data_IF_365387235320
#
_entry.id   IF_365387235320
#
_cell.length_a   1.000
_cell.length_b   1.000
_cell.length_c   1.000
_cell.angle_alpha   90.00
_cell.angle_beta   90.00
_cell.angle_gamma   90.00
#
_symmetry.space_group_name_H-M   'P 1'
#
loop_
_entity.id
_entity.type
_entity.pdbx_description
1 polymer ?
#
# COMPACT_ATOMS: atom_id res chain seq x y z
N UNK A 1 -54.78 -11.58 -47.00
CA UNK A 1 -53.97 -11.96 -46.80
C UNK A 1 -53.25 -10.35 -45.77
N UNK A 2 -53.00 -11.08 -44.00
CA UNK A 2 -52.15 -10.15 -43.85
C UNK A 2 -50.98 -10.24 -43.41
N UNK A 3 -49.94 -9.56 -43.84
CA UNK A 3 -48.32 -9.45 -43.85
C UNK A 3 -47.57 -8.70 -42.06
N UNK A 4 -47.58 -9.65 -41.39
CA UNK A 4 -47.12 -9.33 -40.11
C UNK A 4 -45.77 -8.95 -40.17
N UNK A 5 -44.97 -7.96 -40.31
CA UNK A 5 -43.91 -7.02 -40.36
C UNK A 5 -43.21 -7.57 -38.56
N UNK A 6 -42.38 -8.45 -38.37
CA UNK A 6 -41.74 -8.82 -37.58
C UNK A 6 -40.39 -7.29 -37.15
N UNK A 7 -40.67 -6.81 -35.92
CA UNK A 7 -39.80 -5.94 -34.89
C UNK A 7 -38.73 -6.76 -34.63
N UNK A 8 -37.29 -6.55 -35.53
CA UNK A 8 -36.20 -7.06 -34.71
C UNK A 8 -35.48 -6.27 -33.72
N UNK A 9 -35.90 -6.08 -32.78
CA UNK A 9 -34.93 -5.29 -31.45
C UNK A 9 -33.76 -5.99 -31.43
N UNK A 10 -32.74 -5.07 -31.89
CA UNK A 10 -31.31 -5.14 -31.83
C UNK A 10 -30.65 -4.49 -29.99
N UNK A 11 -30.32 -5.75 -29.57
CA UNK A 11 -29.97 -5.01 -27.75
C UNK A 11 -28.54 -4.95 -28.51
N UNK A 12 -28.66 -3.61 -28.32
CA UNK A 12 -26.62 -3.06 -28.20
C UNK A 12 -26.39 -3.63 -26.68
N UNK A 13 -25.37 -4.12 -26.49
CA UNK A 13 -24.79 -4.63 -25.16
C UNK A 13 -23.72 -3.59 -25.00
N UNK A 14 -24.17 -2.51 -24.35
CA UNK A 14 -22.80 -1.47 -24.58
C UNK A 14 -21.37 -2.37 -23.51
N UNK A 15 -20.88 -2.61 -23.48
CA UNK A 15 -19.28 -3.31 -23.36
C UNK A 15 -18.61 -1.94 -22.64
N UNK A 16 -18.94 -0.90 -21.66
CA UNK A 16 -18.21 -0.35 -21.16
C UNK A 16 -17.08 -0.88 -20.93
N UNK A 17 -16.09 -0.66 -21.92
CA UNK A 17 -14.38 -0.81 -21.17
C UNK A 17 -14.36 -0.64 -19.95
N UNK A 18 -13.88 -1.54 -19.25
CA UNK A 18 -13.31 -0.64 -17.67
C UNK A 18 -11.85 -0.81 -18.63
N UNK A 19 -11.44 0.82 -18.64
CA UNK A 19 -10.14 1.10 -18.52
C UNK A 19 -9.26 0.02 -17.36
N UNK A 20 -8.37 -0.65 -17.75
CA UNK A 20 -7.78 -2.05 -16.12
C UNK A 20 -6.76 -0.90 -15.38
N UNK A 21 -7.10 -1.09 -14.20
CA UNK A 21 -6.40 -0.14 -13.22
C UNK A 21 -4.84 -0.86 -12.84
N UNK A 22 -4.69 0.48 -13.35
CA UNK A 22 -3.13 0.41 -13.25
C UNK A 22 -2.95 -0.52 -11.62
N UNK A 23 -1.69 -1.57 -11.91
CA UNK A 23 -1.05 -2.32 -10.72
C UNK A 23 0.25 -2.32 -10.85
N UNK A 24 0.65 -2.05 -9.86
CA UNK A 24 1.99 -2.69 -9.98
C UNK A 24 2.07 -3.46 -8.57
N UNK A 25 2.86 -4.71 -9.23
CA UNK A 25 3.09 -5.98 -8.49
C UNK A 25 4.21 -6.53 -8.07
N UNK A 26 4.75 -6.60 -6.91
CA UNK A 26 6.14 -6.87 -6.81
C UNK A 26 6.12 -8.56 -5.69
N UNK A 27 5.88 -9.58 -6.23
CA UNK A 27 5.72 -10.91 -5.43
C UNK A 27 7.11 -10.86 -4.56
N UNK A 28 8.31 -10.35 -5.33
CA UNK A 28 9.36 -10.38 -4.15
C UNK A 28 10.29 -9.32 -5.25
N UNK A 29 11.46 -8.60 -4.84
CA UNK A 29 12.32 -8.02 -5.49
C UNK A 29 13.25 -8.42 -6.08
N UNK A 30 13.24 -9.58 -6.59
CA UNK A 30 14.27 -10.19 -7.78
C UNK A 30 14.71 -8.88 -8.79
N UNK A 31 13.48 -8.31 -9.38
CA UNK A 31 13.69 -7.03 -10.24
C UNK A 31 13.36 -6.25 -9.63
N UNK A 32 14.07 -4.51 -9.44
CA UNK A 32 13.09 -3.68 -9.37
C UNK A 32 13.78 -2.70 -10.37
N UNK A 33 13.62 -2.43 -11.35
CA UNK A 33 14.39 -2.21 -12.16
C UNK A 33 13.10 -1.22 -12.71
N UNK A 34 11.79 -1.06 -12.50
CA UNK A 34 11.04 0.13 -12.43
C UNK A 34 10.61 0.83 -11.27
N UNK A 35 11.70 0.62 -10.51
CA UNK A 35 11.80 1.67 -8.79
C UNK A 35 13.50 2.42 -9.27
N UNK A 36 12.71 3.76 -8.94
CA UNK A 36 14.35 4.27 -8.19
C UNK A 36 14.74 4.23 -7.15
N UNK A 37 15.67 3.57 -6.48
CA UNK A 37 16.38 3.43 -5.66
C UNK A 37 17.30 4.77 -5.19
N UNK A 38 17.13 5.49 -4.12
CA UNK A 38 17.85 6.80 -3.48
C UNK A 38 18.79 5.84 -1.97
N UNK A 39 19.78 7.03 -1.75
CA UNK A 39 20.44 6.76 -0.85
C UNK A 39 20.80 5.19 -0.47
N UNK A 40 20.60 4.78 1.01
CA UNK A 40 20.77 3.28 0.78
C UNK A 40 20.01 2.34 0.51
N UNK A 41 18.72 2.54 -0.41
CA UNK A 41 18.05 1.52 -0.91
C UNK A 41 18.82 0.63 -2.05
N UNK A 42 18.68 -0.62 -1.92
CA UNK A 42 19.31 -1.33 -2.44
C UNK A 42 18.30 -2.82 -2.44
N UNK A 43 18.67 -3.89 -3.33
CA UNK A 43 18.18 -4.82 -3.58
C UNK A 43 18.96 -5.83 -3.14
N UNK A 44 18.50 -6.42 -2.04
CA UNK A 44 19.71 -7.58 -1.23
C UNK A 44 19.01 -9.29 -1.50
N UNK A 45 19.33 -9.94 -2.50
CA UNK A 45 18.73 -11.00 -2.83
C UNK A 45 17.02 -10.71 -2.97
N UNK A 46 16.23 -11.13 -2.58
CA UNK A 46 14.69 -11.18 -3.09
C UNK A 46 14.04 -10.33 -2.73
N UNK A 47 14.75 -9.04 -1.53
CA UNK A 47 14.23 -8.07 -0.90
C UNK A 47 14.67 -6.28 -1.65
N UNK A 48 13.89 -5.73 -1.19
CA UNK A 48 13.95 -4.37 -1.14
C UNK A 48 14.23 -3.91 0.46
N UNK A 49 15.70 -3.52 0.25
CA UNK A 49 16.27 -2.77 1.97
C UNK A 49 16.63 -1.46 1.39
N UNK A 50 15.22 -0.79 2.55
CA UNK A 50 15.67 0.64 2.62
C UNK A 50 16.58 0.93 3.17
N UNK A 51 17.01 0.54 3.96
CA UNK A 51 18.32 1.21 4.65
C UNK A 51 18.96 -0.64 5.29
N UNK A 52 20.42 -0.48 5.72
CA UNK A 52 20.64 -1.79 6.51
C UNK A 52 21.06 -1.42 7.87
N UNK A 53 21.27 -2.45 9.11
CA UNK A 53 21.51 -2.02 9.80
C UNK A 53 23.08 -1.45 10.38
N UNK A 54 23.19 -0.21 9.74
CA UNK A 54 24.22 0.96 10.10
C UNK A 54 23.75 2.11 10.35
N UNK A 55 24.45 3.10 11.25
CA UNK A 55 23.90 4.33 11.81
C UNK A 55 23.87 5.31 10.53
N UNK A 56 23.15 5.81 10.78
CA UNK A 56 23.13 7.26 9.81
C UNK A 56 22.79 6.87 8.75
N UNK A 57 21.95 6.20 8.19
CA UNK A 57 21.48 5.68 6.86
C UNK A 57 20.25 6.73 6.50
N UNK A 58 20.17 6.51 5.05
CA UNK A 58 18.55 7.08 4.59
C UNK A 58 18.55 6.41 3.23
N UNK A 59 17.54 5.74 3.11
CA UNK A 59 16.65 5.10 1.51
C UNK A 59 15.74 5.52 1.26
N UNK A 60 14.98 5.45 -0.31
CA UNK A 60 13.79 5.82 -0.33
C UNK A 60 14.30 4.88 -1.31
N UNK A 61 12.72 4.06 -2.45
CA UNK A 61 12.29 2.97 -3.18
C UNK A 61 10.96 4.06 -4.17
N UNK A 62 10.94 4.39 -4.91
CA UNK A 62 9.70 5.47 -6.00
C UNK A 62 9.74 4.50 -6.87
N UNK A 63 8.31 4.74 -7.34
CA UNK A 63 8.03 3.99 -8.91
C UNK A 63 8.94 5.13 -10.22
N UNK A 64 10.26 4.48 -10.92
CA UNK A 64 10.57 5.36 -11.71
C UNK A 64 9.97 6.16 -12.19
N UNK A 65 8.42 6.21 -13.09
CA UNK A 65 7.80 7.09 -13.29
C UNK A 65 5.89 7.12 -12.63
N UNK A 66 5.77 8.29 -12.65
CA UNK A 66 4.72 9.00 -11.56
C UNK A 66 3.22 7.88 -11.99
N UNK A 67 2.73 7.66 -11.48
CA UNK A 67 1.14 6.86 -11.24
C UNK A 67 0.38 7.48 -11.29
N UNK A 68 -1.01 7.54 -12.27
CA UNK A 68 -1.85 8.39 -12.35
C UNK A 68 -3.21 7.81 -11.45
N UNK A 69 -3.01 7.76 -10.44
CA UNK A 69 -4.14 8.05 -9.14
C UNK A 69 -5.64 7.96 -9.73
N UNK A 70 -6.75 7.20 -10.52
CA UNK A 70 -8.38 7.20 -10.73
C UNK A 70 -9.25 7.52 -9.40
N UNK A 71 -10.03 7.63 -10.33
CA UNK A 71 -11.54 8.36 -9.32
C UNK A 71 -11.11 8.91 -8.62
N UNK A 72 -11.30 9.87 -7.42
CA UNK A 72 -10.58 11.22 -6.59
C UNK A 72 -9.58 10.84 -5.90
N UNK A 73 -8.63 10.23 -7.03
CA UNK A 73 -7.29 10.28 -5.76
C UNK A 73 -7.18 8.99 -5.09
N UNK A 74 -8.19 7.95 -5.25
CA UNK A 74 -7.86 6.98 -4.59
C UNK A 74 -7.06 5.70 -5.00
N UNK A 75 -6.60 4.96 -3.99
CA UNK A 75 -5.96 3.71 -3.96
C UNK A 75 -6.01 2.66 -3.15
N UNK A 76 -5.59 1.63 -3.30
CA UNK A 76 -5.45 0.40 -2.14
C UNK A 76 -3.75 0.08 -2.42
N UNK A 77 -3.35 -0.62 -1.28
CA UNK A 77 -1.66 -1.12 -1.38
C UNK A 77 -2.17 -2.14 -0.41
N UNK A 78 -0.97 -2.87 -0.70
CA UNK A 78 -0.60 -4.05 0.51
C UNK A 78 0.90 -4.13 0.26
N UNK A 79 1.28 -4.46 1.56
CA UNK A 79 2.70 -5.02 1.05
C UNK A 79 3.27 -5.69 2.29
N UNK A 80 4.27 -6.60 2.09
CA UNK A 80 4.76 -7.09 3.39
C UNK A 80 6.07 -6.41 3.80
N UNK A 81 6.23 -6.50 5.32
CA UNK A 81 7.73 -6.26 5.50
C UNK A 81 8.61 -6.94 6.98
N UNK A 82 9.69 -6.16 7.30
CA UNK A 82 10.45 -6.85 8.20
C UNK A 82 11.95 -5.89 8.68
N UNK A 83 11.62 -5.53 9.77
CA UNK A 83 12.53 -4.72 10.70
C UNK A 83 13.32 -5.70 11.49
N UNK A 84 14.42 -6.11 11.02
CA UNK A 84 15.66 -6.74 11.49
C UNK A 84 16.71 -6.41 12.30
N UNK A 85 17.67 -7.38 12.86
CA UNK A 85 19.38 -7.01 13.04
C UNK A 85 19.46 -5.64 13.91
N UNK A 86 18.81 -5.30 14.94
CA UNK A 86 18.51 -4.10 15.46
C UNK A 86 19.44 -3.84 16.39
N UNK A 87 19.84 -2.63 16.77
CA UNK A 87 21.43 -2.44 17.25
C UNK A 87 21.52 -0.61 17.60
N UNK A 88 22.39 -0.57 18.16
CA UNK A 88 22.46 1.29 18.21
C UNK A 88 22.74 1.08 19.62
N UNK A 89 23.18 2.58 20.10
CA UNK A 89 23.58 3.11 21.31
C UNK A 89 22.16 3.73 22.18
N UNK A 90 21.63 4.30 21.03
CA UNK A 90 20.38 4.54 21.39
C UNK A 90 18.81 3.59 21.45
N UNK A 91 17.97 3.29 22.36
CA UNK A 91 16.97 2.97 22.52
C UNK A 91 15.90 4.00 23.46
N UNK A 92 14.87 4.03 22.65
CA UNK A 92 13.77 4.71 24.03
C UNK A 92 13.18 3.51 24.84
N UNK A 93 12.51 4.12 26.11
CA UNK A 93 11.60 2.99 26.74
C UNK A 93 11.37 2.05 26.27
N UNK A 94 11.09 1.78 25.03
CA UNK A 94 10.03 0.51 24.27
C UNK A 94 11.14 -0.30 23.95
N UNK A 95 12.97 0.16 23.40
CA UNK A 95 13.58 -0.85 23.42
C UNK A 95 14.46 -0.22 22.21
N UNK A 96 15.47 -1.28 21.63
CA UNK A 96 16.50 -1.18 20.73
C UNK A 96 16.17 -0.70 19.30
N UNK A 97 17.03 -0.03 18.30
CA UNK A 97 16.48 -0.25 16.82
C UNK A 97 15.70 1.04 16.45
N UNK A 98 15.95 1.81 15.37
CA UNK A 98 15.37 3.11 14.62
C UNK A 98 15.22 2.47 13.38
N UNK A 99 15.16 3.88 12.59
CA UNK A 99 14.11 4.66 13.31
C UNK A 99 12.49 4.48 12.56
N UNK A 100 12.69 3.38 11.43
CA UNK A 100 11.47 2.65 11.08
C UNK A 100 11.00 2.71 9.37
N UNK A 101 10.10 2.98 8.87
CA UNK A 101 9.26 2.30 7.67
C UNK A 101 8.82 3.76 7.53
N UNK A 102 8.27 4.32 5.80
CA UNK A 102 7.36 4.92 5.67
C UNK A 102 6.50 4.64 4.15
N UNK A 103 5.24 3.82 3.83
CA UNK A 103 5.39 3.90 2.73
C UNK A 103 4.28 5.24 2.70
N UNK A 104 4.70 6.03 0.85
CA UNK A 104 4.49 7.52 0.73
C UNK A 104 4.06 7.52 -0.56
N UNK A 105 2.96 8.34 -0.85
CA UNK A 105 2.24 8.94 -1.42
C UNK A 105 2.76 10.40 -1.91
N UNK A 106 3.58 10.94 -3.23
CA UNK A 106 3.96 12.09 -3.41
C UNK A 106 4.19 12.44 -4.60
N UNK A 107 4.15 13.92 -5.01
CA UNK A 107 4.34 14.30 -6.50
C UNK A 107 5.45 15.45 -6.57
N UNK A 108 6.44 15.23 -6.04
CA UNK A 108 7.51 15.74 -6.36
C UNK A 108 8.58 14.96 -7.28
N UNK A 109 9.33 13.99 -6.88
CA UNK A 109 9.88 13.36 -7.80
C UNK A 109 10.36 12.02 -7.16
N UNK A 110 10.60 11.13 -7.93
CA UNK A 110 11.24 9.53 -7.91
C UNK A 110 12.66 9.83 -6.73
N UNK A 111 13.31 10.60 -6.67
CA UNK A 111 14.26 10.76 -5.91
C UNK A 111 14.26 11.59 -4.67
N UNK A 112 13.12 12.11 -4.36
CA UNK A 112 12.46 12.67 -2.68
C UNK A 112 13.34 11.97 -1.75
N UNK A 113 13.01 12.26 -0.63
CA UNK A 113 13.45 11.79 0.65
C UNK A 113 14.88 12.17 1.32
N UNK A 114 14.60 12.55 2.46
CA UNK A 114 15.97 12.29 3.75
C UNK A 114 16.18 11.23 4.87
N UNK A 115 17.03 11.48 5.48
CA UNK A 115 17.04 10.95 6.27
C UNK A 115 16.64 10.77 8.10
N UNK A 116 17.35 9.94 8.79
CA UNK A 116 17.03 9.52 10.41
C UNK A 116 15.64 9.91 11.02
N UNK A 117 15.56 10.13 11.95
CA UNK A 117 14.00 10.24 12.62
C UNK A 117 13.37 10.78 11.55
N UNK A 118 13.42 11.09 10.53
CA UNK A 118 12.53 11.91 9.64
C UNK A 118 12.20 10.17 8.23
N UNK A 119 12.78 9.11 8.51
CA UNK A 119 12.65 7.91 8.34
C UNK A 119 12.32 7.92 6.78
N UNK A 120 12.95 8.89 5.77
CA UNK A 120 12.67 8.76 4.63
C UNK A 120 11.72 9.69 3.75
N UNK A 121 11.00 10.46 4.78
CA UNK A 121 9.22 11.16 4.49
C UNK A 121 9.63 12.55 4.72
N UNK A 122 9.89 13.16 5.82
CA UNK A 122 10.23 14.58 6.74
C UNK A 122 11.07 15.31 5.33
N UNK A 123 10.08 16.40 5.15
CA UNK A 123 10.27 17.31 4.05
C UNK A 123 9.60 17.16 2.68
N UNK A 124 9.28 16.08 2.35
CA UNK A 124 8.41 15.46 0.99
C UNK A 124 7.33 16.38 1.17
N UNK A 125 7.13 17.47 0.55
CA UNK A 125 5.97 18.38 0.47
C UNK A 125 4.94 17.86 -0.96
N UNK A 126 3.93 18.13 -0.77
CA UNK A 126 2.09 17.64 -1.55
C UNK A 126 2.67 15.93 -1.59
N UNK A 127 2.62 15.49 -0.40
CA UNK A 127 2.21 14.07 -0.07
C UNK A 127 1.50 13.86 1.18
N UNK A 128 1.43 12.68 1.27
CA UNK A 128 1.27 11.46 2.22
C UNK A 128 1.77 10.38 2.80
N UNK A 129 1.61 10.05 3.87
CA UNK A 129 2.53 8.60 4.18
C UNK A 129 1.92 7.89 5.54
N UNK A 130 2.33 6.70 5.71
CA UNK A 130 1.86 5.92 6.60
C UNK A 130 2.84 5.90 7.02
N UNK A 131 3.31 6.05 8.20
CA UNK A 131 4.48 5.55 9.31
C UNK A 131 4.44 3.74 10.15
N UNK A 132 5.81 3.54 10.40
CA UNK A 132 5.54 2.12 10.96
C UNK A 132 7.15 2.77 11.53
N UNK A 133 6.40 3.33 12.96
CA UNK A 133 7.58 4.05 13.47
C UNK A 133 7.94 3.04 14.73
N UNK A 134 8.99 3.12 15.20
CA UNK A 134 10.18 1.93 15.89
C UNK A 134 11.42 3.12 17.27
N UNK A 135 10.88 4.37 16.99
CA UNK A 135 11.51 4.96 17.98
C UNK A 135 10.99 6.35 18.26
N UNK A 136 10.78 7.08 19.53
CA UNK A 136 10.14 7.56 20.46
C UNK A 136 10.96 8.94 19.82
N UNK A 137 10.49 9.84 18.83
CA UNK A 137 11.04 11.37 18.75
C UNK A 137 10.42 12.18 19.96
N UNK A 138 9.41 11.79 21.03
CA UNK A 138 8.98 12.53 21.66
C UNK A 138 8.35 13.89 20.89
N UNK A 139 8.47 15.05 21.54
CA UNK A 139 7.57 15.99 21.03
C UNK A 139 7.97 16.44 19.61
N UNK A 140 8.95 15.98 18.69
CA UNK A 140 9.49 16.08 17.75
C UNK A 140 8.52 15.61 16.81
N UNK A 141 8.05 14.63 17.03
CA UNK A 141 7.25 13.24 15.81
C UNK A 141 6.00 13.23 16.32
N UNK A 142 5.65 14.17 17.76
CA UNK A 142 4.25 14.33 18.20
C UNK A 142 4.19 12.71 18.68
N UNK A 143 4.87 11.62 19.20
CA UNK A 143 4.75 9.87 19.10
C UNK A 143 4.13 9.81 20.29
N UNK A 144 3.10 8.86 20.01
CA UNK A 144 2.71 8.22 21.67
C UNK A 144 3.57 7.36 22.02
N UNK A 145 4.62 6.41 22.06
CA UNK A 145 5.91 5.80 21.90
C UNK A 145 6.32 5.94 21.01
N UNK A 146 7.62 4.52 20.83
CA UNK A 146 8.24 4.08 19.90
C UNK A 146 7.83 2.93 19.34
N UNK A 147 6.58 2.43 19.06
CA UNK A 147 6.20 1.33 18.33
C UNK A 147 4.84 1.44 18.40
N UNK A 148 4.57 2.22 16.95
CA UNK A 148 3.40 2.74 16.61
C UNK A 148 3.34 3.16 14.89
N UNK A 149 1.77 3.15 14.32
CA UNK A 149 1.76 3.42 13.30
C UNK A 149 1.00 4.93 12.91
N UNK A 150 1.41 5.58 12.51
CA UNK A 150 0.87 6.93 11.51
C UNK A 150 0.39 7.37 10.36
N UNK A 151 -0.03 8.29 10.45
CA UNK A 151 -0.83 9.06 9.05
C UNK A 151 -0.18 10.38 8.87
N UNK A 152 0.65 10.80 8.14
CA UNK A 152 1.65 11.98 7.93
C UNK A 152 0.71 13.13 6.71
N UNK A 153 0.67 14.28 7.09
CA UNK A 153 0.69 14.72 5.49
C UNK A 153 1.93 16.02 5.16
N UNK A 154 1.78 16.25 4.01
CA UNK A 154 2.64 17.27 2.80
C UNK A 154 4.21 17.53 4.17
N UNK A 155 4.69 16.37 4.75
CA UNK A 155 6.01 15.71 4.58
C UNK A 155 6.52 16.42 6.12
N UNK A 156 5.02 16.61 7.06
CA UNK A 156 5.42 17.05 8.46
C UNK A 156 5.27 15.33 9.30
N UNK A 157 6.38 14.72 9.88
CA UNK A 157 6.31 14.22 11.08
C UNK A 157 5.16 13.68 12.01
N UNK A 158 4.81 14.67 12.24
CA UNK A 158 4.10 14.80 13.93
C UNK A 158 2.50 14.16 13.14
N UNK A 159 2.18 13.11 12.97
CA UNK A 159 1.06 12.28 12.46
C UNK A 159 0.06 13.28 12.74
N UNK A 160 -1.23 13.05 11.82
CA UNK A 160 -2.70 13.67 12.34
C UNK A 160 -3.35 12.58 12.83
N UNK A 161 -3.00 10.94 12.72
CA UNK A 161 -3.43 10.23 13.80
C UNK A 161 -2.48 9.12 14.35
N UNK A 162 -2.88 8.62 15.09
CA UNK A 162 -1.67 7.13 15.56
C UNK A 162 -2.56 6.42 16.17
N UNK A 163 -1.86 4.97 15.88
CA UNK A 163 -2.06 3.80 16.88
C UNK A 163 -1.18 2.84 16.73
N UNK A 164 -1.05 2.61 18.72
CA UNK A 164 -0.34 1.49 18.72
C UNK A 164 -0.54 0.24 18.54
N UNK A 165 0.74 -0.09 18.65
CA UNK A 165 0.94 -1.84 17.93
C UNK A 165 1.64 -2.70 18.65
N UNK A 166 1.34 -3.78 19.00
CA UNK A 166 1.36 -4.85 19.48
C UNK A 166 1.58 -6.09 19.01
N UNK A 167 2.65 -6.58 18.75
CA UNK A 167 4.37 -6.72 19.65
C UNK A 167 4.92 -5.68 18.78
N UNK A 168 6.12 -5.77 19.13
CA UNK A 168 6.81 -4.49 18.23
C UNK A 168 6.87 -4.70 17.07
N UNK A 169 7.22 -3.72 16.15
CA UNK A 169 7.73 -3.85 14.37
C UNK A 169 8.72 -4.06 14.29
N UNK A 170 9.89 -3.87 15.19
CA UNK A 170 11.13 -4.57 14.78
C UNK A 170 11.68 -5.77 15.57
N UNK A 171 10.54 -6.83 15.80
CA UNK A 171 10.77 -7.93 16.51
C UNK A 171 11.44 -8.95 15.18
N UNK A 172 11.84 -8.54 14.40
CA UNK A 172 12.39 -9.66 12.97
C UNK A 172 10.92 -10.65 12.60
N UNK A 173 9.70 -10.46 13.07
CA UNK A 173 8.68 -11.37 12.53
C UNK A 173 8.11 -10.08 10.87
N UNK A 174 7.65 -10.79 10.25
CA UNK A 174 6.74 -10.69 8.95
C UNK A 174 5.42 -9.65 9.12
N UNK A 175 5.76 -8.24 9.03
CA UNK A 175 4.13 -7.67 8.69
C UNK A 175 3.63 -7.96 8.10
N UNK A 176 2.20 -7.82 7.65
CA UNK A 176 1.45 -7.15 6.66
C UNK A 176 1.06 -6.15 7.05
N UNK A 177 0.72 -5.15 5.71
CA UNK A 177 0.13 -3.92 5.87
C UNK A 177 -0.96 -4.00 4.22
N UNK A 178 -2.10 -3.13 4.94
CA UNK A 178 -2.76 -3.00 3.78
C UNK A 178 -2.99 -1.19 4.06
N UNK A 179 -3.45 -0.56 3.32
CA UNK A 179 -3.43 0.58 2.99
C UNK A 179 -4.55 1.15 2.02
N UNK A 180 -5.83 1.81 2.78
CA UNK A 180 -7.06 1.75 1.17
C UNK A 180 -7.44 3.65 1.58
N UNK A 181 -7.31 4.48 0.84
CA UNK A 181 -7.78 5.36 0.65
C UNK A 181 -9.14 5.37 -0.37
N UNK A 182 -9.82 5.62 0.31
CA UNK A 182 -10.98 6.09 -0.59
C UNK A 182 -11.44 7.66 -1.41
N UNK A 183 -10.74 8.05 -2.21
CA UNK A 183 -10.80 9.78 -2.28
C UNK A 183 -12.53 9.94 -2.41
N UNK A 184 -13.63 9.26 -2.57
CA UNK A 184 -15.00 9.62 -2.74
C UNK A 184 -15.09 10.22 -1.11
N UNK A 185 -14.47 9.28 -0.31
CA UNK A 185 -14.96 9.95 1.02
C UNK A 185 -14.08 10.46 1.97
N UNK A 186 -13.10 10.78 0.99
CA UNK A 186 -11.76 10.91 1.89
C UNK A 186 -10.69 10.40 3.20
N UNK A 187 -11.52 9.03 3.26
CA UNK A 187 -11.09 8.23 4.16
C UNK A 187 -9.85 7.36 3.91
N UNK A 188 -8.67 7.20 4.68
CA UNK A 188 -7.63 6.38 4.82
C UNK A 188 -7.60 5.20 5.92
N UNK A 189 -8.06 4.24 5.31
CA UNK A 189 -7.59 3.08 6.34
C UNK A 189 -6.57 2.30 6.29
N UNK A 190 -5.75 2.08 7.71
CA UNK A 190 -4.46 1.51 7.36
C UNK A 190 -5.00 0.14 8.50
N UNK A 191 -4.50 -1.32 8.16
CA UNK A 191 -4.92 -2.58 8.79
C UNK A 191 -3.70 -3.39 8.38
N UNK A 192 -2.86 -3.95 9.96
CA UNK A 192 -1.70 -4.73 10.15
C UNK A 192 -1.94 -5.18 10.92
N UNK A 193 -0.94 -6.70 10.17
CA UNK A 193 -1.14 -8.54 10.89
C UNK A 193 -0.26 -8.74 10.80
N UNK A 194 0.16 -9.78 11.63
CA UNK A 194 1.47 -10.89 11.39
C UNK A 194 0.96 -12.03 10.42
N UNK A 195 -0.11 -12.16 9.81
CA UNK A 195 -1.09 -12.95 9.07
C UNK A 195 -0.69 -12.55 8.06
N UNK A 196 -0.89 -13.12 6.73
CA UNK A 196 -1.12 -12.75 5.19
C UNK A 196 -2.97 -12.86 5.10
N UNK A 197 -3.30 -12.79 6.30
CA UNK A 197 -4.93 -12.18 5.90
C UNK A 197 -5.24 -10.89 6.56
N UNK A 198 -5.82 -10.43 5.69
CA UNK A 198 -6.28 -8.65 5.85
C UNK A 198 -7.86 -8.75 7.21
N UNK A 199 -7.41 -7.78 7.69
CA UNK A 199 -8.43 -7.37 9.04
C UNK A 199 -9.15 -6.89 8.88
N UNK A 200 -10.51 -7.49 9.06
CA UNK A 200 -11.76 -6.94 9.12
C UNK A 200 -11.96 -5.56 9.30
N UNK A 201 -11.42 -5.29 10.42
CA UNK A 201 -11.07 -3.74 11.16
C UNK A 201 -10.03 -3.27 10.67
N UNK A 202 -10.14 -1.63 10.29
CA UNK A 202 -8.87 -1.01 10.15
C UNK A 202 -8.00 -0.78 11.56
N UNK A 203 -7.15 -0.86 11.69
CA UNK A 203 -5.89 -0.49 12.84
C UNK A 203 -6.07 1.25 13.04
N UNK A 204 -6.27 2.00 12.15
CA UNK A 204 -6.18 3.01 12.02
C UNK A 204 -6.71 3.71 10.91
N UNK A 205 -7.37 4.57 11.02
CA UNK A 205 -8.40 5.37 10.20
C UNK A 205 -8.03 7.29 10.56
N UNK A 206 -8.36 7.72 9.53
CA UNK A 206 -8.40 9.35 9.31
C UNK A 206 -9.02 9.48 8.19
N UNK A 207 -9.41 11.28 8.24
CA UNK A 207 -10.20 11.58 7.17
C UNK A 207 -9.73 12.95 6.64
N UNK A 208 -8.99 13.21 5.27
CA UNK A 208 -8.61 13.91 4.96
C UNK A 208 -8.38 14.06 3.48
N UNK A 209 -8.27 15.07 2.67
CA UNK A 209 -8.47 15.20 1.05
C UNK A 209 -6.64 15.22 0.22
N UNK A 210 -6.76 13.90 -0.12
CA UNK A 210 -5.61 13.69 -0.79
C UNK A 210 -5.16 14.60 -1.98
N UNK A 211 -5.95 15.20 -2.85
CA UNK A 211 -6.37 16.12 -3.98
C UNK A 211 -5.74 16.83 -3.33
N UNK A 212 -5.79 17.38 -2.55
CA UNK A 212 -5.86 18.93 -1.57
C UNK A 212 -3.66 18.60 -1.53
N UNK A 213 -3.38 17.47 -0.85
CA UNK A 213 -2.24 17.34 -0.52
C UNK A 213 -1.38 17.23 -1.44
N UNK A 214 -1.79 16.09 -2.56
CA UNK A 214 -0.88 16.13 -3.91
C UNK A 214 -0.98 17.29 -4.90
N UNK A 215 -1.83 18.13 -5.19
CA UNK A 215 -2.38 18.88 -6.42
C UNK A 215 -2.26 18.51 -7.76
N UNK A 216 -2.19 17.36 -7.94
CA UNK A 216 -2.15 16.23 -9.17
C UNK A 216 -2.11 14.80 -9.10
N UNK A 217 -3.15 14.30 -9.76
CA UNK A 217 -3.54 12.66 -9.57
C UNK A 217 -2.31 11.98 -9.72
N UNK A 218 -1.07 12.59 -10.79
CA UNK A 218 0.39 11.95 -10.95
C UNK A 218 1.37 11.93 -10.22
N UNK A 219 1.08 10.70 -9.49
CA UNK A 219 2.03 10.78 -8.28
C UNK A 219 3.10 9.42 -8.35
N UNK A 220 4.47 9.49 -7.68
CA UNK A 220 5.27 8.52 -7.85
C UNK A 220 4.28 7.98 -5.92
N UNK A 221 4.77 6.85 -6.04
CA UNK A 221 4.56 5.91 -4.86
C UNK A 221 5.58 4.70 -4.52
N UNK A 222 5.59 4.44 -3.23
CA UNK A 222 6.77 3.94 -2.64
C UNK A 222 7.19 4.45 -1.04
N UNK A 223 8.17 3.80 -0.87
CA UNK A 223 8.83 3.58 0.47
C UNK A 223 9.69 3.82 0.54
N UNK A 224 10.25 4.73 2.12
CA UNK A 224 11.11 5.84 3.06
C UNK A 224 11.48 4.74 3.98
N UNK A 225 12.83 4.62 4.41
CA UNK A 225 13.30 4.73 5.84
C UNK A 225 14.58 5.58 6.17
N UNK A 226 14.77 5.52 7.67
CA UNK A 226 15.88 6.58 8.09
C UNK A 226 16.41 5.37 9.28
N UNK A 227 17.47 5.83 9.81
CA UNK A 227 18.45 5.07 10.71
C UNK A 227 18.87 6.21 11.40
N UNK A 228 19.43 6.39 12.62
CA UNK A 228 19.87 7.15 13.36
C UNK A 228 21.09 6.67 14.43
N UNK A 229 21.38 6.56 15.36
CA UNK A 229 22.21 5.95 16.44
C UNK A 229 21.46 4.76 16.53
N UNK A 230 20.15 4.75 16.81
CA UNK A 230 19.63 3.46 16.26
C UNK A 230 19.18 2.57 15.34
N UNK A 231 19.33 1.66 14.85
CA UNK A 231 19.19 1.36 13.77
C UNK A 231 18.78 -0.43 13.37
N UNK A 232 18.45 -0.72 12.43
CA UNK A 232 18.27 -2.09 11.70
C UNK A 232 18.19 -1.95 10.47
N UNK A 233 17.86 -3.34 10.02
CA UNK A 233 17.65 -3.66 8.64
C UNK A 233 16.03 -3.50 8.21
N UNK A 234 15.63 -2.22 7.24
CA UNK A 234 14.32 -2.51 6.91
C UNK A 234 14.33 -2.91 5.40
N UNK A 235 13.18 -3.88 5.39
CA UNK A 235 13.05 -4.50 4.47
C UNK A 235 11.93 -4.40 3.87
N UNK A 236 11.68 -4.35 2.82
CA UNK A 236 10.30 -4.89 2.17
C UNK A 236 10.20 -5.88 1.52
N UNK A 237 9.31 -7.09 1.31
CA UNK A 237 9.07 -8.27 0.47
C UNK A 237 8.94 -8.36 -0.43
N UNK A 238 7.16 -7.89 -0.45
CA UNK A 238 6.38 -8.09 -1.42
C UNK A 238 5.41 -6.43 -1.57
N UNK A 239 4.74 -6.10 -2.43
CA UNK A 239 4.22 -5.17 -2.79
C UNK A 239 2.84 -5.08 -4.20
N UNK A 240 2.04 -4.80 -3.70
CA UNK A 240 0.69 -4.40 -4.62
C UNK A 240 0.46 -2.86 -4.74
N UNK A 241 0.18 -2.36 -5.43
CA UNK A 241 -0.79 -1.06 -5.37
C UNK A 241 -1.72 -1.19 -6.53
N UNK A 242 -2.84 -0.78 -6.57
CA UNK A 242 -4.02 -0.56 -7.23
C UNK A 242 -4.11 1.08 -7.21
N UNK A 243 -4.23 1.48 -8.69
CA UNK A 243 -4.42 2.93 -8.55
C UNK A 243 -6.16 3.25 -8.82
N UNK A 244 -6.87 2.20 -8.12
CA UNK A 244 -7.86 2.64 -7.66
C UNK A 244 -8.19 1.98 -6.56
N UNK A 245 -9.82 2.54 -5.75
CA UNK A 245 -10.03 1.73 -4.16
C UNK A 245 -10.86 0.54 -4.56
N UNK A 246 -9.58 -0.58 -4.59
CA UNK A 246 -9.89 -1.79 -4.89
C UNK A 246 -8.93 -2.66 -3.92
N UNK A 247 -9.85 -2.70 -2.64
CA UNK A 247 -9.30 -3.31 -1.68
C UNK A 247 -8.76 -5.26 -2.03
N UNK A 248 -7.25 -5.12 -1.10
CA UNK A 248 -6.59 -6.30 -1.85
C UNK A 248 -6.99 -7.26 -0.73
N UNK A 249 -7.45 -8.55 -1.05
CA UNK A 249 -7.69 -9.85 -0.01
C UNK A 249 -6.43 -10.54 -0.36
N UNK A 250 -5.46 -10.74 0.48
CA UNK A 250 -4.32 -12.19 -0.15
C UNK A 250 -4.82 -13.32 0.62
N UNK A 251 -6.55 -14.08 1.03
CA UNK A 251 -6.77 -14.75 1.86
C UNK A 251 -7.81 -15.37 1.98
N UNK A 252 -8.74 -14.80 1.11
CA UNK A 252 -10.16 -15.50 0.99
C UNK A 252 -10.26 -15.51 -0.77
N UNK A 253 -10.00 -16.68 -1.07
CA UNK A 253 -10.74 -17.34 -2.29
C UNK A 253 -12.27 -17.43 -2.10
N UNK A 254 -13.12 -16.27 -2.21
CA UNK A 254 -14.85 -16.73 -1.85
C UNK A 254 -14.80 -16.53 -3.11
N UNK A 255 -14.83 -18.03 -3.25
CA UNK A 255 -15.89 -18.25 -5.00
C UNK A 255 -16.50 -17.51 -5.46
N UNK A 256 -16.70 -16.42 -6.15
CA UNK A 256 -17.68 -15.77 -6.88
C UNK A 256 -18.58 -16.47 -6.74
N UNK A 257 -20.19 -15.93 -6.23
CA UNK A 257 -21.60 -17.09 -6.27
C UNK A 257 -21.80 -16.79 -8.25
N UNK A 258 -21.41 -15.90 -8.54
CA UNK A 258 -21.46 -15.95 -10.21
C UNK A 258 -21.54 -16.63 -10.53
N UNK A 259 -19.87 -17.07 -10.56
CA UNK A 259 -19.41 -18.06 -11.68
C UNK A 259 -19.95 -19.51 -12.01
N UNK A 260 -20.37 -19.98 -10.19
CA UNK A 260 -20.89 -21.20 -10.17
C UNK A 260 -22.25 -21.19 -10.62
N UNK A 261 -23.02 -20.21 -10.00
CA UNK A 261 -24.46 -20.27 -10.98
C UNK A 261 -24.67 -20.04 -12.58
N UNK A 262 -23.92 -19.42 -12.61
CA UNK A 262 -23.84 -19.56 -14.24
C UNK A 262 -23.50 -20.58 -15.50
N UNK A 263 -22.28 -21.33 -14.65
CA UNK A 263 -22.33 -22.58 -14.80
C UNK A 263 -22.99 -23.80 -14.90
N UNK A 264 -23.65 -23.67 -13.65
CA UNK A 264 -24.81 -24.35 -13.69
C UNK A 264 -25.56 -24.30 -14.47
N UNK A 265 -26.64 -23.07 -14.64
CA UNK A 265 -27.41 -22.94 -15.65
C UNK A 265 -28.06 -22.96 -16.93
N UNK A 266 -26.12 -23.00 -17.45
CA UNK A 266 -25.36 -22.97 -18.67
C UNK A 266 -25.74 -25.00 -18.88
N UNK A 267 -25.23 -25.63 -18.23
CA UNK A 267 -25.17 -26.80 -18.14
C UNK A 267 -26.92 -27.27 -18.20
N UNK A 268 -28.00 -26.60 -17.43
CA UNK A 268 -29.37 -27.27 -17.38
C UNK A 268 -29.65 -26.91 -18.60
N UNK A 269 -29.43 -25.72 -19.66
CA UNK A 269 -29.95 -25.38 -20.76
C UNK A 269 -29.42 -26.31 -21.67
N UNK A 270 -28.17 -26.54 -22.16
CA UNK A 270 -27.82 -27.52 -22.78
C UNK A 270 -28.52 -28.92 -22.49
N UNK A 271 -28.26 -29.29 -21.45
CA UNK A 271 -29.08 -30.68 -21.04
C UNK A 271 -31.07 -31.01 -21.74
N UNK A 272 -31.41 -29.45 -21.19
CA UNK A 272 -32.81 -28.88 -22.26
C UNK A 272 -33.18 -29.08 -23.69
N UNK A 273 -31.84 -28.83 -24.26
CA UNK A 273 -31.45 -28.64 -25.79
C UNK A 273 -31.63 -30.35 -26.73
N UNK A 274 -30.61 -30.92 -25.73
CA UNK A 274 -30.40 -32.15 -25.87
C UNK A 274 -31.68 -33.19 -25.92
N UNK A 275 -32.40 -33.16 -24.85
CA UNK A 275 -34.01 -33.92 -24.96
C UNK A 275 -34.91 -33.30 -25.90
N UNK A 276 -34.51 -32.30 -26.59
CA UNK A 276 -35.58 -32.02 -27.41
C UNK A 276 -35.33 -32.50 -28.83
N UNK A 277 -34.08 -33.15 -29.29
CA UNK A 277 -33.66 -33.49 -30.72
C UNK A 277 -33.57 -35.11 -30.64
N UNK A 278 -34.11 -35.59 -29.17
CA UNK A 278 -34.21 -36.93 -29.32
C UNK A 278 -35.44 -37.55 -29.24
#
# INVERSE_FOLDING_TARGET
MKKQIGMLAAVFALCASHAGATSLVFADFSDVSTLQLNGSAARVGNVLRLTPAVTGQSGTAFSLSPITLSGAYSFSTFFSFRISSIAGTFGDSDGSGADGITFIVQTNSSTAGGGGGGIGYQGILNSAAVEYDTYNNGSAGNDPNGNHVGIDLGGNIQSVATALVTPRLNDSQVWFSWIDYDGTTGIMDVRLSLTNARPASALLSSTFNLGTQLGTTSAFVGFGSGTGAGFGNHDILSWELRDTFAPIDNGSEVPEPGTLSLLGLGSLALAKLRRRRA
#
